data_IF_861345495845
#
_entry.id   IF_861345495845
#
_cell.length_a   1.000
_cell.length_b   1.000
_cell.length_c   1.000
_cell.angle_alpha   90.00
_cell.angle_beta   90.00
_cell.angle_gamma   90.00
#
_symmetry.space_group_name_H-M   'P 1'
#
loop_
_entity.id
_entity.type
_entity.pdbx_description
1 polymer ?
#
# COMPACT_ATOMS: atom_id res chain seq x y z
N UNK A 1 14.84 20.19 33.77
CA UNK A 1 14.51 20.66 32.96
C UNK A 1 13.85 19.96 32.08
N UNK A 2 12.51 20.68 31.27
CA UNK A 2 11.08 19.11 31.29
C UNK A 2 11.49 18.28 30.27
N UNK A 3 11.02 17.61 30.85
CA UNK A 3 10.50 16.52 29.76
C UNK A 3 9.29 17.05 29.77
N UNK A 4 8.94 17.50 28.05
CA UNK A 4 7.83 18.03 27.49
C UNK A 4 7.51 16.92 26.55
N UNK A 5 6.16 16.20 27.04
CA UNK A 5 5.47 15.49 26.62
C UNK A 5 5.23 15.32 25.13
N UNK A 6 4.54 14.78 24.03
CA UNK A 6 4.30 14.90 23.19
C UNK A 6 2.81 14.96 23.31
N UNK A 7 1.99 15.86 23.64
CA UNK A 7 0.73 16.43 23.14
C UNK A 7 -0.12 15.67 22.50
N UNK A 8 -0.92 14.82 23.15
CA UNK A 8 -1.86 13.34 22.39
C UNK A 8 -3.14 13.97 21.38
N UNK A 9 -3.33 15.32 21.23
CA UNK A 9 -4.46 16.04 21.16
C UNK A 9 -4.56 17.35 19.96
N UNK A 10 -3.81 17.19 19.09
CA UNK A 10 -3.77 17.92 17.70
C UNK A 10 -4.15 16.66 16.50
N UNK A 11 -5.06 16.55 16.16
CA UNK A 11 -5.27 15.36 14.99
C UNK A 11 -4.58 15.25 13.56
N UNK A 12 -3.82 15.01 13.96
CA UNK A 12 -2.28 15.89 13.13
C UNK A 12 -2.91 15.13 11.21
N UNK A 13 -3.64 15.82 10.76
CA UNK A 13 -3.61 15.10 9.52
C UNK A 13 -2.64 15.04 8.55
N UNK A 14 -1.11 14.52 9.08
CA UNK A 14 -0.27 14.20 8.29
C UNK A 14 -1.07 13.21 6.89
N UNK A 15 -0.78 13.95 5.62
CA UNK A 15 -1.09 13.38 4.65
C UNK A 15 0.15 12.98 3.67
N UNK A 16 0.46 11.64 4.38
CA UNK A 16 1.34 11.09 4.18
C UNK A 16 1.33 10.51 2.60
N UNK A 17 1.65 11.50 1.72
CA UNK A 17 2.00 10.84 0.46
C UNK A 17 3.28 10.27 0.15
N UNK A 18 3.07 9.40 -1.17
CA UNK A 18 4.08 8.13 -1.36
C UNK A 18 3.75 7.95 -3.02
N UNK A 19 5.41 8.22 -3.56
CA UNK A 19 5.35 7.88 -4.86
C UNK A 19 5.65 6.54 -5.44
N UNK A 20 4.75 5.76 -5.87
CA UNK A 20 4.27 4.23 -6.54
C UNK A 20 5.30 4.09 -7.39
N UNK A 21 6.23 2.61 -6.99
CA UNK A 21 7.38 2.21 -7.48
C UNK A 21 6.58 1.66 -8.92
N UNK A 22 6.00 1.70 -9.46
CA UNK A 22 5.51 1.39 -10.51
C UNK A 22 5.05 2.23 -11.80
N UNK A 23 4.36 2.94 -11.27
CA UNK A 23 3.48 4.32 -12.27
C UNK A 23 4.27 5.23 -11.76
N UNK A 24 5.70 5.75 -10.77
CA UNK A 24 5.98 7.24 -10.90
C UNK A 24 5.31 8.02 -10.88
N UNK A 25 3.58 7.83 -10.13
CA UNK A 25 2.81 8.93 -9.66
C UNK A 25 3.13 9.17 -7.82
N UNK A 26 2.43 10.07 -7.66
CA UNK A 26 2.19 10.26 -5.98
C UNK A 26 1.17 9.70 -5.62
N UNK A 27 0.67 9.25 -4.79
CA UNK A 27 -0.87 9.16 -3.69
C UNK A 27 -0.79 9.37 -2.89
N UNK A 28 -1.70 10.19 -1.89
CA UNK A 28 -2.20 9.48 -0.08
C UNK A 28 -1.80 8.43 0.18
N UNK A 29 -1.46 7.90 1.29
CA UNK A 29 -0.77 6.56 1.52
C UNK A 29 -2.64 6.08 2.25
N UNK A 30 -3.63 6.46 2.79
CA UNK A 30 -4.96 6.13 3.16
C UNK A 30 -5.89 5.45 2.20
N UNK A 31 -6.16 6.33 1.21
CA UNK A 31 -6.89 6.25 -0.81
C UNK A 31 -5.78 5.53 -1.66
N UNK A 32 -4.62 5.74 -1.90
CA UNK A 32 -3.51 5.42 -3.26
C UNK A 32 -3.33 3.73 -2.75
N UNK A 33 -3.15 3.19 -1.69
CA UNK A 33 -2.23 2.08 -1.15
C UNK A 33 -2.66 0.92 -0.36
N UNK A 34 -2.00 -0.21 -0.42
CA UNK A 34 -2.86 -1.34 0.51
C UNK A 34 -1.96 -1.31 1.50
N UNK A 35 -2.74 -0.98 2.97
CA UNK A 35 -2.06 -1.44 4.10
C UNK A 35 -1.87 -2.99 4.50
N UNK A 36 -0.50 -3.44 4.67
CA UNK A 36 -0.55 -4.89 4.60
C UNK A 36 -1.03 -5.70 5.81
N UNK A 37 -0.81 -5.24 7.00
CA UNK A 37 -1.73 -5.34 8.39
C UNK A 37 -2.23 -4.69 9.30
N UNK A 38 -3.18 -4.56 9.54
CA UNK A 38 -4.38 -3.96 10.16
C UNK A 38 -3.62 -4.01 11.70
N UNK A 39 -2.61 -4.53 12.11
CA UNK A 39 -2.49 -4.85 13.91
C UNK A 39 -1.33 -4.06 14.04
N UNK A 40 -0.73 -3.50 13.05
CA UNK A 40 0.32 -2.32 13.34
C UNK A 40 0.07 -1.06 13.30
N UNK A 41 -0.82 -0.77 13.27
CA UNK A 41 -1.50 0.67 13.37
C UNK A 41 -0.81 1.73 11.96
N UNK A 42 -1.32 2.67 11.57
CA UNK A 42 -1.41 3.37 10.30
C UNK A 42 0.05 3.61 10.42
N UNK A 43 1.22 3.29 10.57
CA UNK A 43 2.56 3.51 10.09
C UNK A 43 2.76 3.58 9.04
N UNK A 44 3.23 4.58 7.90
CA UNK A 44 3.42 4.88 6.90
C UNK A 44 4.58 3.45 6.01
N UNK A 45 5.34 2.81 7.16
CA UNK A 45 5.84 1.61 6.66
C UNK A 45 4.96 0.24 6.75
N UNK A 46 3.69 0.77 7.32
CA UNK A 46 2.90 -0.25 6.90
C UNK A 46 1.82 -0.75 6.13
N UNK A 47 2.32 0.51 4.85
CA UNK A 47 1.57 0.80 3.56
C UNK A 47 2.60 -0.10 2.33
N UNK A 48 1.79 -0.39 1.23
CA UNK A 48 2.42 -0.78 0.04
C UNK A 48 3.14 0.22 0.10
N UNK A 49 4.15 -0.27 -1.33
CA UNK A 49 5.48 0.95 -1.98
C UNK A 49 4.86 0.82 -3.49
N UNK A 50 3.20 0.25 -3.65
CA UNK A 50 3.23 0.32 -4.81
C UNK A 50 1.47 0.28 -4.74
N UNK A 51 0.78 1.45 -5.44
CA UNK A 51 -0.69 1.85 -5.57
C UNK A 51 -1.62 0.83 -5.62
N UNK A 52 -2.80 1.09 -5.67
CA UNK A 52 -4.32 0.21 -5.60
C UNK A 52 -4.53 -0.03 -6.80
N UNK A 53 -4.10 0.55 -8.13
CA UNK A 53 -4.36 0.44 -9.47
C UNK A 53 -3.17 -0.44 -10.11
N UNK A 54 -1.87 -0.13 -9.93
CA UNK A 54 -0.71 -1.11 -10.42
C UNK A 54 -1.14 -2.06 -10.09
N UNK A 55 -1.71 -2.73 -8.22
CA UNK A 55 -1.48 -4.17 -7.72
C UNK A 55 -2.25 -4.61 -8.59
N UNK A 56 -3.99 -3.94 -8.62
CA UNK A 56 -5.56 -4.60 -9.41
C UNK A 56 -4.52 -4.88 -10.70
N UNK A 57 -3.78 -4.26 -11.28
CA UNK A 57 -3.79 -4.61 -13.05
C UNK A 57 -2.90 -5.81 -13.23
N UNK A 58 -1.27 -5.79 -12.04
CA UNK A 58 -0.77 -6.93 -11.93
C UNK A 58 -1.01 -8.18 -11.79
N UNK A 59 -2.47 -8.50 -10.76
CA UNK A 59 -3.35 -9.41 -10.16
C UNK A 59 -4.36 -9.48 -11.68
N UNK A 60 -4.80 -8.85 -12.09
CA UNK A 60 -5.23 -9.34 -13.34
C UNK A 60 -5.02 -9.37 -14.50
N UNK A 61 -3.50 -9.15 -14.67
CA UNK A 61 -2.65 -9.69 -15.62
C UNK A 61 -1.86 -11.20 -15.39
N UNK A 62 -1.70 -11.39 -14.11
CA UNK A 62 -1.24 -12.73 -13.55
C UNK A 62 -2.53 -13.76 -14.14
N UNK A 63 -3.83 -13.62 -13.27
CA UNK A 63 -5.16 -14.21 -13.40
C UNK A 63 -5.06 -14.58 -14.85
N UNK A 64 -5.04 -13.51 -16.16
CA UNK A 64 -5.18 -13.80 -17.57
C UNK A 64 -4.05 -14.73 -17.63
N UNK A 65 -3.10 -14.71 -17.49
CA UNK A 65 -1.92 -15.30 -18.04
C UNK A 65 -1.96 -17.02 -17.31
N UNK A 66 -1.81 -17.28 -16.35
CA UNK A 66 -2.58 -18.75 -15.33
C UNK A 66 -3.46 -18.76 -15.99
N UNK A 67 -4.05 -19.17 -16.91
CA UNK A 67 -5.44 -19.70 -17.58
C UNK A 67 -5.19 -20.63 -18.66
N UNK A 68 -3.49 -21.32 -18.63
CA UNK A 68 -2.87 -22.18 -19.45
C UNK A 68 -2.68 -23.57 -18.07
N UNK A 69 -3.63 -23.65 -17.68
CA UNK A 69 -3.66 -24.80 -16.72
C UNK A 69 -3.67 -26.68 -17.84
N UNK A 70 -2.97 -26.63 -18.63
CA UNK A 70 -2.54 -27.52 -19.74
C UNK A 70 -2.10 -28.70 -18.70
N UNK A 71 -2.96 -29.47 -18.04
CA UNK A 71 -2.24 -30.64 -17.36
C UNK A 71 -1.42 -31.61 -18.52
N UNK A 72 -0.51 -32.02 -18.33
CA UNK A 72 0.20 -33.09 -19.63
C UNK A 72 -0.46 -34.21 -18.99
N UNK A 73 -1.48 -34.82 -19.48
CA UNK A 73 -2.10 -35.99 -19.36
C UNK A 73 -2.09 -36.76 -20.65
N UNK A 74 -0.42 -37.20 -20.98
CA UNK A 74 0.02 -38.33 -21.91
C UNK A 74 1.17 -39.29 -21.64
#
# INVERSE_FOLDING_TARGET
MGLLVMDLDDPVLFLHERKCRVCGKTYPLTEGFYLSRKSRGEKPSSYSYECKTCTIDRVKKKRRSNKLDIYPDS
#
